data_IF_503497731145
#
_entry.id   IF_503497731145
#
_cell.length_a   1.000
_cell.length_b   1.000
_cell.length_c   1.000
_cell.angle_alpha   90.00
_cell.angle_beta   90.00
_cell.angle_gamma   90.00
#
_symmetry.space_group_name_H-M   'P 1'
#
loop_
_entity.id
_entity.type
_entity.pdbx_description
1 polymer ?
#
# COMPACT_ATOMS: atom_id res chain seq x y z
N UNK A 1 9.81 -18.71 8.96
CA UNK A 1 8.92 -18.81 8.91
C UNK A 1 8.57 -20.43 8.25
N UNK A 2 9.69 -21.03 8.73
CA UNK A 2 9.42 -22.68 8.09
C UNK A 2 8.90 -23.07 9.06
N UNK A 3 7.71 -24.24 8.91
CA UNK A 3 7.15 -24.68 10.49
C UNK A 3 5.68 -23.84 10.49
N UNK A 4 5.32 -22.59 10.00
CA UNK A 4 4.57 -22.08 10.33
C UNK A 4 3.48 -22.02 9.00
N UNK A 5 2.29 -21.19 8.68
CA UNK A 5 1.68 -20.87 7.91
C UNK A 5 2.63 -19.20 6.88
N UNK A 6 3.28 -19.16 7.16
CA UNK A 6 3.99 -17.83 6.57
C UNK A 6 3.49 -17.20 7.25
N UNK A 7 3.69 -15.85 6.02
CA UNK A 7 3.39 -14.55 6.45
C UNK A 7 3.02 -14.05 4.99
N UNK A 8 2.14 -13.07 5.15
CA UNK A 8 2.38 -11.98 3.95
C UNK A 8 2.45 -10.99 4.36
N UNK A 9 3.69 -9.97 2.85
CA UNK A 9 4.61 -8.81 3.49
C UNK A 9 4.51 -8.13 1.92
N UNK A 10 4.76 -6.95 2.30
CA UNK A 10 4.84 -5.58 1.35
C UNK A 10 5.93 -4.91 2.07
N UNK A 11 6.60 -4.27 0.99
CA UNK A 11 8.10 -3.55 1.29
C UNK A 11 7.79 -2.43 0.02
N UNK A 12 8.05 -1.32 0.64
CA UNK A 12 8.04 -0.40 -0.14
C UNK A 12 9.30 1.10 -0.21
N UNK A 13 10.25 1.15 -1.16
CA UNK A 13 11.17 2.06 -1.55
C UNK A 13 10.90 2.96 -1.99
N UNK A 14 10.93 4.22 -2.12
CA UNK A 14 11.23 5.25 -2.21
C UNK A 14 12.93 6.30 -2.53
N UNK A 15 13.02 6.25 -3.71
CA UNK A 15 14.35 7.08 -3.86
C UNK A 15 14.08 8.39 -3.79
N UNK A 16 14.35 9.30 -2.67
CA UNK A 16 14.16 10.77 -2.46
C UNK A 16 14.42 11.49 -3.74
N UNK A 17 15.86 11.23 -4.50
CA UNK A 17 16.49 11.89 -5.40
C UNK A 17 15.54 11.99 -6.68
N UNK A 18 15.24 10.70 -7.07
CA UNK A 18 15.02 10.55 -8.61
C UNK A 18 12.86 10.21 -8.37
N UNK A 19 12.50 10.37 -7.43
CA UNK A 19 11.00 9.96 -7.16
C UNK A 19 10.60 8.57 -7.42
N UNK A 20 11.67 7.66 -7.44
CA UNK A 20 10.93 6.19 -7.87
C UNK A 20 10.46 5.20 -6.98
N UNK A 21 9.36 4.90 -6.82
CA UNK A 21 9.17 4.06 -5.55
C UNK A 21 9.15 2.65 -6.33
N UNK A 22 9.56 1.67 -5.58
CA UNK A 22 9.87 0.43 -5.72
C UNK A 22 8.81 -0.47 -4.84
N UNK A 23 8.20 -1.45 -5.25
CA UNK A 23 6.83 -2.04 -4.43
C UNK A 23 7.29 -3.81 -4.39
N UNK A 24 7.40 -4.29 -3.36
CA UNK A 24 7.56 -5.63 -3.56
C UNK A 24 6.53 -6.31 -2.63
N UNK A 25 5.49 -6.97 -2.73
CA UNK A 25 4.84 -7.44 -2.09
C UNK A 25 4.20 -8.99 -2.20
N UNK A 26 4.16 -9.56 -1.29
CA UNK A 26 3.96 -11.00 -1.28
C UNK A 26 2.58 -11.44 -0.35
N UNK A 27 1.29 -12.22 -1.08
CA UNK A 27 -0.13 -12.39 0.15
C UNK A 27 -0.91 -11.33 -0.48
N UNK A 28 -1.51 -10.42 0.86
CA UNK A 28 -2.69 -9.91 1.04
C UNK A 28 -2.06 -8.44 1.27
N UNK A 29 -1.35 -7.96 0.07
CA UNK A 29 -0.58 -6.54 0.21
C UNK A 29 -0.95 -5.52 -0.52
N UNK A 30 -1.20 -4.63 -0.64
CA UNK A 30 -1.41 -3.65 -2.08
C UNK A 30 -1.29 -2.18 -1.86
N UNK A 31 -0.59 -1.53 -2.81
CA UNK A 31 -0.51 -0.13 -2.41
C UNK A 31 -1.00 0.48 -3.89
N UNK A 32 -1.41 1.95 -3.18
CA UNK A 32 -1.93 2.80 -4.43
C UNK A 32 -1.76 4.07 -4.26
N UNK A 33 -1.29 4.85 -5.35
CA UNK A 33 -0.79 6.11 -5.39
C UNK A 33 -1.80 6.93 -5.94
N UNK A 34 -2.04 8.09 -5.13
CA UNK A 34 -3.10 9.08 -5.78
C UNK A 34 -2.22 10.88 -6.09
N UNK A 35 -2.71 10.57 -7.30
CA UNK A 35 -1.86 12.16 -7.91
C UNK A 35 -2.83 12.71 -8.68
N UNK A 36 -1.71 12.44 -9.67
CA UNK A 36 -2.79 13.17 -11.00
C UNK A 36 -3.44 12.22 -11.93
N UNK A 37 -3.06 10.89 -11.49
CA UNK A 37 -3.20 9.88 -12.00
C UNK A 37 -3.77 8.81 -10.74
N UNK A 38 -4.68 7.53 -10.27
CA UNK A 38 -4.67 6.86 -9.65
C UNK A 38 -3.98 5.25 -9.98
N UNK A 39 -3.02 5.06 -9.24
CA UNK A 39 -2.39 3.74 -9.93
C UNK A 39 -2.08 2.58 -8.37
N UNK A 40 -2.78 1.59 -8.84
CA UNK A 40 -2.30 0.63 -7.85
C UNK A 40 -1.42 -0.79 -8.09
N UNK A 41 -0.82 -0.93 -7.44
CA UNK A 41 0.24 -2.27 -7.62
C UNK A 41 -0.64 -3.32 -6.38
N UNK A 42 -0.45 -4.71 -7.09
CA UNK A 42 -0.65 -5.76 -5.92
C UNK A 42 0.64 -6.62 -5.88
N UNK A 43 0.41 -7.52 -4.76
CA UNK A 43 1.22 -8.14 -4.00
C UNK A 43 1.41 -9.49 -5.38
N UNK A 44 2.13 -10.33 -5.16
CA UNK A 44 2.21 -11.69 -5.48
C UNK A 44 1.54 -12.82 -5.24
N UNK A 45 0.63 -13.42 -5.54
CA UNK A 45 0.13 -14.86 -4.68
C UNK A 45 1.90 -15.23 -4.56
N UNK A 46 0.98 -15.98 -2.96
CA UNK A 46 1.97 -16.83 -2.68
C UNK A 46 1.87 -16.35 -1.24
N UNK A 47 2.63 -17.09 -0.18
CA UNK A 47 2.96 -16.60 1.08
C UNK A 47 4.75 -16.58 1.37
N UNK A 48 5.20 -16.13 1.84
CA UNK A 48 6.25 -15.88 2.13
C UNK A 48 6.56 -16.88 3.63
N UNK A 49 8.04 -18.12 3.17
CA UNK A 49 8.48 -19.33 3.70
C UNK A 49 7.94 -20.62 3.08
N UNK A 50 6.55 -20.20 2.28
CA UNK A 50 6.18 -21.50 1.56
C UNK A 50 6.23 -21.43 0.38
N UNK A 51 5.38 -20.78 -0.81
CA UNK A 51 5.83 -20.60 -1.97
C UNK A 51 6.01 -19.95 -3.03
N UNK A 52 6.29 -19.01 -2.31
CA UNK A 52 7.07 -18.07 -2.92
C UNK A 52 8.75 -18.21 -3.55
N UNK A 53 8.70 -17.92 -4.94
CA UNK A 53 10.04 -18.77 -5.64
C UNK A 53 11.28 -17.11 -6.17
N UNK A 54 10.08 -16.09 -6.41
CA UNK A 54 10.80 -14.76 -7.07
C UNK A 54 10.11 -14.25 -6.60
N UNK A 55 10.91 -12.85 -6.49
CA UNK A 55 10.21 -11.48 -6.05
C UNK A 55 10.69 -11.24 -7.25
N UNK A 56 9.11 -10.16 -7.49
CA UNK A 56 9.32 -9.47 -8.55
C UNK A 56 8.81 -7.64 -8.39
N UNK A 57 9.68 -7.11 -8.40
CA UNK A 57 9.39 -5.66 -8.10
C UNK A 57 8.69 -4.86 -8.78
N UNK A 58 8.18 -4.25 -8.35
CA UNK A 58 7.20 -2.86 -9.22
C UNK A 58 7.85 -1.91 -9.39
N UNK A 59 7.82 -0.72 -9.82
CA UNK A 59 8.13 0.45 -9.69
C UNK A 59 7.26 1.72 -10.55
N UNK A 60 6.99 2.81 -9.63
CA UNK A 60 6.04 3.90 -9.94
C UNK A 60 7.15 5.20 -10.10
N UNK A 61 6.86 6.07 -10.71
CA UNK A 61 7.12 7.39 -10.92
C UNK A 61 6.46 8.47 -9.83
N UNK A 62 6.97 8.80 -9.07
CA UNK A 62 5.97 9.91 -8.01
C UNK A 62 6.81 11.22 -8.53
N UNK A 63 5.25 12.06 -8.34
CA UNK A 63 5.78 13.70 -8.72
C UNK A 63 5.00 13.94 -7.26
N UNK A 64 5.44 15.53 -7.08
CA UNK A 64 5.33 16.05 -5.91
C UNK A 64 3.89 16.46 -5.38
N UNK A 65 3.82 15.74 -4.28
CA UNK A 65 2.69 15.75 -3.29
C UNK A 65 1.51 14.49 -3.84
N UNK A 66 2.05 13.58 -4.73
CA UNK A 66 1.35 12.46 -4.29
C UNK A 66 1.61 11.82 -3.15
N UNK A 67 0.17 11.09 -2.89
CA UNK A 67 -0.37 10.00 -1.85
C UNK A 67 -0.11 8.89 -2.07
N UNK A 68 1.26 8.34 -1.46
CA UNK A 68 1.13 7.01 -1.27
C UNK A 68 0.69 5.84 0.07
N UNK A 69 -0.41 4.92 -0.71
CA UNK A 69 -0.84 4.10 0.54
C UNK A 69 -0.85 2.44 0.75
N UNK A 70 -0.10 2.20 1.69
CA UNK A 70 0.29 0.76 1.17
C UNK A 70 -0.57 0.28 2.17
N UNK A 71 -1.73 -1.05 1.91
CA UNK A 71 -2.24 -1.22 3.26
C UNK A 71 -2.52 -2.91 2.95
N UNK A 72 -2.98 -3.80 3.96
CA UNK A 72 -3.36 -4.98 3.96
C UNK A 72 -4.99 -5.43 3.87
N UNK A 73 -4.99 -6.64 3.16
CA UNK A 73 -6.41 -7.01 2.98
C UNK A 73 -7.59 -6.92 4.33
N UNK A 74 -7.36 -6.52 5.50
CA UNK A 74 -8.22 -6.56 6.64
C UNK A 74 -8.67 -5.18 6.08
N UNK A 75 -8.14 -4.10 5.15
CA UNK A 75 -8.96 -2.88 4.82
C UNK A 75 -9.18 -3.45 3.47
N UNK A 76 -10.64 -3.07 3.02
CA UNK A 76 -11.57 -2.83 2.03
C UNK A 76 -10.91 -2.12 0.62
N UNK A 77 -10.81 -2.19 -0.54
CA UNK A 77 -10.23 -1.79 -1.43
C UNK A 77 -11.49 -0.63 -2.00
N UNK A 78 -12.33 -0.47 -1.83
CA UNK A 78 -13.89 0.32 -1.57
C UNK A 78 -12.96 1.83 -1.68
N UNK A 79 -12.39 2.20 -1.19
CA UNK A 79 -11.94 3.49 -0.96
C UNK A 79 -11.50 4.09 -1.87
N UNK A 80 -11.87 4.99 -2.56
CA UNK A 80 -11.33 6.23 -3.55
C UNK A 80 -10.73 7.20 -3.42
N UNK A 81 -10.27 8.11 -4.24
CA UNK A 81 -10.15 9.90 -4.45
C UNK A 81 -11.61 10.01 -4.86
N UNK A 82 -12.57 9.62 -5.65
CA UNK A 82 -13.79 10.10 -5.78
C UNK A 82 -14.49 10.14 -4.08
N UNK A 83 -14.48 9.32 -3.52
CA UNK A 83 -15.12 8.85 -2.03
C UNK A 83 -15.11 9.71 -1.38
N UNK A 84 -13.72 9.80 -1.15
CA UNK A 84 -13.28 10.80 -0.19
C UNK A 84 -12.17 11.51 -0.84
N UNK A 85 -12.26 12.25 -1.17
CA UNK A 85 -11.42 13.88 -1.98
C UNK A 85 -10.77 14.36 -1.17
N UNK A 86 -11.53 14.99 -0.17
CA UNK A 86 -10.43 15.91 0.92
C UNK A 86 -9.62 15.22 1.96
N UNK A 87 -10.25 13.97 1.91
CA UNK A 87 -9.28 13.09 3.27
C UNK A 87 -7.97 12.94 2.75
N UNK A 88 -7.53 12.43 1.06
CA UNK A 88 -6.68 12.41 1.05
C UNK A 88 -5.98 13.86 0.84
N UNK A 89 -6.26 15.11 0.80
CA UNK A 89 -5.26 16.11 1.21
C UNK A 89 -4.62 15.96 2.40
N UNK A 90 -5.82 15.80 3.75
CA UNK A 90 -4.50 15.63 4.79
C UNK A 90 -3.39 15.15 5.02
N UNK A 91 -3.13 15.28 6.33
CA UNK A 91 -1.89 14.53 6.31
C UNK A 91 -1.38 13.30 6.48
N UNK A 92 -0.51 12.52 6.27
CA UNK A 92 -0.50 11.55 5.74
C UNK A 92 -0.86 10.35 6.69
N UNK A 93 -0.51 10.38 7.99
CA UNK A 93 -0.68 10.02 9.57
C UNK A 93 -2.44 10.15 9.75
N UNK A 94 -3.28 11.16 9.52
CA UNK A 94 -4.45 11.37 9.38
C UNK A 94 -5.02 10.36 8.06
N UNK A 95 -4.78 10.14 7.05
CA UNK A 95 -5.21 9.03 6.47
C UNK A 95 -4.97 8.23 6.56
N UNK A 96 -3.88 7.14 6.97
CA UNK A 96 -3.95 6.36 7.16
C UNK A 96 -4.89 5.82 8.31
N UNK A 97 -4.89 6.82 9.55
CA UNK A 97 -6.25 6.56 10.17
C UNK A 97 -7.33 6.50 10.48
N UNK A 98 -7.77 7.57 9.06
CA UNK A 98 -9.39 7.29 8.28
C UNK A 98 -9.24 6.36 7.45
N UNK A 99 -8.45 5.76 6.91
CA UNK A 99 -8.62 4.44 5.98
C UNK A 99 -9.09 3.04 6.89
N UNK A 100 -8.20 3.26 7.85
CA UNK A 100 -8.62 1.85 8.36
C UNK A 100 -9.98 1.65 9.56
N UNK A 101 -10.12 3.50 9.88
CA UNK A 101 -11.44 3.42 10.70
C UNK A 101 -12.26 2.80 9.67
N UNK A 102 -12.55 3.98 8.69
CA UNK A 102 -13.55 3.92 7.77
C UNK A 102 -13.93 2.20 6.61
N UNK A 103 -13.10 1.71 6.43
CA UNK A 103 -12.60 0.82 5.70
C UNK A 103 -12.02 -0.13 6.15
N UNK A 104 -11.75 -0.47 7.47
CA UNK A 104 -11.19 -1.42 8.62
C UNK A 104 -12.72 -3.04 7.94
N UNK A 105 -11.96 -3.70 8.21
CA UNK A 105 -13.01 -5.09 7.95
C UNK A 105 -13.16 -5.78 9.69
N UNK A 106 -14.53 -6.11 9.93
CA UNK A 106 -15.00 -6.00 11.44
C UNK A 106 -13.51 -7.21 11.67
N UNK A 107 -13.81 -8.07 11.32
CA UNK A 107 -13.10 -9.42 11.92
C UNK A 107 -11.41 -9.82 11.24
N UNK A 108 -11.04 -8.94 10.94
CA UNK A 108 -9.71 -9.11 10.40
C UNK A 108 -8.45 -8.06 10.87
N UNK A 109 -7.85 -7.99 10.84
CA UNK A 109 -6.90 -7.50 11.10
C UNK A 109 -6.31 -6.29 9.92
N UNK A 110 -6.05 -5.48 10.36
CA UNK A 110 -5.69 -3.83 9.35
C UNK A 110 -4.79 -3.04 9.31
N UNK A 111 -3.43 -2.50 8.59
CA UNK A 111 -2.81 -1.76 9.09
C UNK A 111 -2.95 -1.42 7.37
N UNK A 112 -2.46 -0.06 7.95
CA UNK A 112 -2.49 1.29 6.69
C UNK A 112 -1.40 2.23 6.81
N UNK A 113 -0.69 2.15 5.90
CA UNK A 113 0.92 2.91 5.62
C UNK A 113 0.60 4.15 4.89
N UNK A 114 0.58 5.66 5.04
CA UNK A 114 0.64 6.40 4.01
C UNK A 114 1.73 6.91 3.92
N UNK A 115 2.22 7.54 2.77
CA UNK A 115 3.15 8.22 2.76
C UNK A 115 2.94 9.71 1.76
N UNK A 116 3.36 10.76 2.18
CA UNK A 116 3.15 11.52 1.23
C UNK A 116 4.63 11.98 0.47
N UNK A 117 4.92 12.03 -0.67
CA UNK A 117 5.63 12.82 -1.42
C UNK A 117 6.23 13.68 -1.59
N UNK A 118 7.31 14.28 -1.06
CA UNK A 118 7.44 15.88 -1.39
C UNK A 118 8.76 15.97 -2.19
N UNK A 119 9.04 16.31 -3.67
CA UNK A 119 10.42 17.00 -4.11
C UNK A 119 11.07 17.75 -3.86
#
# INVERSE_FOLDING_TARGET
LKGTRGAAAGFCAIDSVSGRLTYVGVGNTSIRRFGATETRLVSQDGVVGHTLRTLMPQTLALADGDLVVLYTDGVSDRFTAAEYPSVLHHAAEEVAGNIVQRFGKDHDDATCIAVRYQA
#
